data_IF_782190145471
#
_entry.id   IF_782190145471
#
_cell.length_a   1.000
_cell.length_b   1.000
_cell.length_c   1.000
_cell.angle_alpha   90.00
_cell.angle_beta   90.00
_cell.angle_gamma   90.00
#
_symmetry.space_group_name_H-M   'P 1'
#
loop_
_entity.id
_entity.type
_entity.pdbx_description
1 polymer ?
#
# COMPACT_ATOMS: atom_id res chain seq x y z
N UNK A 1 8.55 15.29 8.34
CA UNK A 1 8.30 15.27 7.15
C UNK A 1 6.50 15.93 7.34
N UNK A 2 5.92 16.20 6.22
CA UNK A 2 4.20 16.42 5.90
C UNK A 2 3.84 15.07 5.53
N UNK A 3 3.22 14.17 6.00
CA UNK A 3 2.65 12.68 5.17
C UNK A 3 1.23 12.88 5.43
N UNK A 4 0.54 12.96 4.12
CA UNK A 4 -0.93 12.63 3.62
C UNK A 4 -1.25 11.36 3.87
N UNK A 5 -1.72 10.80 4.53
CA UNK A 5 -2.10 9.52 4.87
C UNK A 5 -3.82 9.38 4.20
N UNK A 6 -4.15 8.75 2.96
CA UNK A 6 -5.41 8.21 2.47
C UNK A 6 -5.97 7.05 3.38
N UNK A 7 -7.25 6.63 3.94
CA UNK A 7 -7.52 5.60 4.53
C UNK A 7 -6.78 5.24 5.96
N UNK A 8 -7.17 6.03 6.39
CA UNK A 8 -6.27 6.44 8.23
C UNK A 8 -7.36 5.53 8.80
N UNK A 9 -8.30 5.11 8.40
CA UNK A 9 -9.17 4.54 9.80
C UNK A 9 -9.49 3.05 9.76
N UNK A 10 -8.66 2.46 8.10
CA UNK A 10 -8.87 1.27 8.16
C UNK A 10 -7.79 0.32 9.13
N UNK A 11 -8.20 -1.04 8.92
CA UNK A 11 -7.05 -1.95 9.79
C UNK A 11 -5.60 -1.48 9.73
N UNK A 12 -4.71 -1.70 8.82
CA UNK A 12 -3.70 -1.24 8.11
C UNK A 12 -3.26 -0.09 8.46
N UNK A 13 -4.27 1.26 7.97
CA UNK A 13 -4.09 2.44 7.64
C UNK A 13 -3.79 3.04 9.48
N UNK A 14 -4.69 2.87 10.36
CA UNK A 14 -4.22 3.57 11.28
C UNK A 14 -3.21 2.99 12.10
N UNK A 15 -2.33 2.02 12.35
CA UNK A 15 -1.65 1.06 12.51
C UNK A 15 -0.47 2.44 11.79
N UNK A 16 -0.28 2.21 10.61
CA UNK A 16 0.38 3.55 9.69
C UNK A 16 0.34 4.77 10.84
N UNK A 17 -1.11 5.39 10.46
CA UNK A 17 -1.01 6.66 11.21
C UNK A 17 -0.27 6.68 12.52
N UNK A 18 -0.47 5.98 13.37
CA UNK A 18 0.21 5.50 14.68
C UNK A 18 1.69 5.90 14.85
N UNK A 19 2.19 4.34 13.68
CA UNK A 19 3.78 4.68 13.64
C UNK A 19 4.20 5.78 12.80
N UNK A 20 3.80 6.67 12.01
CA UNK A 20 4.05 7.69 11.84
C UNK A 20 4.17 8.60 12.68
N UNK A 21 2.99 8.93 13.04
CA UNK A 21 2.69 10.31 14.66
C UNK A 21 3.74 9.82 15.22
N UNK A 22 4.33 8.82 15.95
CA UNK A 22 5.09 8.57 17.13
C UNK A 22 6.41 9.21 16.24
N UNK A 23 6.81 8.45 15.55
CA UNK A 23 8.42 8.97 14.84
C UNK A 23 8.35 10.43 14.29
N UNK A 24 6.89 11.65 14.80
CA UNK A 24 7.07 12.49 14.86
C UNK A 24 7.10 13.78 12.92
N UNK A 25 6.52 12.85 12.55
CA UNK A 25 5.89 12.98 11.37
C UNK A 25 4.65 13.81 11.26
N UNK A 26 4.13 14.70 10.72
CA UNK A 26 3.14 15.53 10.74
C UNK A 26 1.99 14.44 9.82
N UNK A 27 1.09 13.98 10.06
CA UNK A 27 0.35 12.86 9.57
C UNK A 27 -0.66 13.85 9.17
N UNK A 28 -1.83 13.87 8.22
CA UNK A 28 -2.70 14.71 7.42
C UNK A 28 -3.46 12.79 7.20
N UNK A 29 -4.65 12.65 8.04
CA UNK A 29 -5.23 11.80 7.51
C UNK A 29 -6.98 12.36 6.29
N UNK A 30 -6.65 11.37 5.18
CA UNK A 30 -7.37 11.63 4.16
C UNK A 30 -8.63 10.25 4.35
N UNK A 31 -10.37 10.07 4.22
CA UNK A 31 -10.97 9.52 4.59
C UNK A 31 -12.04 10.16 3.68
N UNK A 32 -13.34 8.99 3.26
CA UNK A 32 -14.94 9.29 2.95
C UNK A 32 -15.31 10.30 3.85
N UNK A 33 -15.34 10.36 5.23
CA UNK A 33 -15.77 11.32 6.19
C UNK A 33 -15.08 13.28 6.02
N UNK A 34 -13.94 13.15 5.28
CA UNK A 34 -13.49 14.30 4.76
C UNK A 34 -13.79 14.98 3.68
N UNK A 35 -15.02 14.01 2.98
CA UNK A 35 -15.30 14.55 2.27
C UNK A 35 -14.57 14.51 0.85
N UNK A 36 -13.13 14.24 0.44
CA UNK A 36 -12.63 13.97 -0.37
C UNK A 36 -12.58 12.71 -1.61
N UNK A 37 -13.43 12.69 -2.58
CA UNK A 37 -13.18 11.73 -3.53
C UNK A 37 -11.69 11.01 -3.99
N UNK A 38 -11.23 10.25 -3.66
CA UNK A 38 -9.82 9.52 -4.16
C UNK A 38 -10.40 9.13 -5.76
N UNK A 39 -11.44 9.14 -6.36
CA UNK A 39 -11.25 8.62 -7.80
C UNK A 39 -10.94 9.83 -8.10
N UNK A 40 -11.66 11.04 -8.08
CA UNK A 40 -11.15 13.00 -8.16
C UNK A 40 -9.42 13.23 -8.31
N UNK A 41 -9.32 13.11 -9.03
CA UNK A 41 -7.68 13.90 -9.38
C UNK A 41 -7.16 15.05 -8.96
N UNK A 42 -8.48 16.30 -9.26
CA UNK A 42 -8.66 17.75 -8.33
C UNK A 42 -8.55 17.58 -6.95
N UNK A 43 -9.32 16.47 -6.35
CA UNK A 43 -9.82 16.38 -5.28
C UNK A 43 -8.30 15.54 -4.63
N UNK A 44 -7.84 14.84 -5.36
CA UNK A 44 -6.66 14.11 -4.35
C UNK A 44 -5.40 15.63 -4.73
N UNK A 45 -5.42 15.80 -5.88
CA UNK A 45 -4.36 17.25 -5.62
C UNK A 45 -4.62 18.62 -4.63
N UNK A 46 -5.88 18.65 -4.47
CA UNK A 46 -5.93 19.58 -3.48
C UNK A 46 -5.56 19.05 -2.01
N UNK A 47 -5.98 17.87 -1.71
CA UNK A 47 -5.25 16.54 -0.39
C UNK A 47 -4.21 16.72 -0.06
N UNK A 48 -3.51 16.07 -1.39
CA UNK A 48 -1.70 16.21 -1.59
C UNK A 48 -1.10 17.52 -1.14
N UNK A 49 -1.36 18.84 -1.44
CA UNK A 49 -1.01 19.92 -1.21
C UNK A 49 0.13 20.49 -0.17
N UNK A 50 1.40 20.69 -0.51
CA UNK A 50 2.72 20.62 0.08
C UNK A 50 3.05 19.55 0.91
N UNK A 51 2.34 18.07 0.29
CA UNK A 51 2.72 16.73 1.30
C UNK A 51 4.07 16.52 0.87
N UNK A 52 5.21 16.22 1.78
CA UNK A 52 6.48 15.64 1.04
C UNK A 52 6.17 13.73 0.61
N UNK A 53 5.49 13.10 1.38
CA UNK A 53 4.97 11.89 1.39
C UNK A 53 3.35 11.66 1.41
N UNK A 54 3.06 10.81 0.42
CA UNK A 54 1.43 10.62 0.23
C UNK A 54 1.31 8.88 0.62
N UNK A 55 0.82 8.79 1.15
CA UNK A 55 0.92 6.81 1.43
C UNK A 55 -0.75 7.14 1.38
N UNK A 56 -1.17 5.64 0.47
CA UNK A 56 -2.27 5.31 0.20
C UNK A 56 -2.44 3.83 0.60
N UNK A 57 -3.21 3.80 1.93
CA UNK A 57 -4.10 3.06 2.40
C UNK A 57 -5.29 1.74 2.39
N UNK A 58 -5.97 2.66 0.92
CA UNK A 58 -7.37 2.27 0.66
C UNK A 58 -7.36 1.00 0.38
N UNK A 59 -8.36 0.48 0.52
CA UNK A 59 -9.53 -1.02 -0.36
C UNK A 59 -10.38 -0.73 -1.42
N UNK A 60 -11.11 -0.77 -1.96
CA UNK A 60 -12.26 -0.65 -2.32
C UNK A 60 -13.72 -1.89 -2.06
N UNK A 61 -13.20 -2.17 -0.90
CA UNK A 61 -14.23 -3.29 -0.36
C UNK A 61 -15.76 -2.61 -0.03
N UNK A 62 -16.77 -2.55 -1.18
CA UNK A 62 -18.19 -2.08 -1.16
C UNK A 62 -17.76 -0.47 -1.59
N UNK A 63 -17.10 -0.34 -2.38
CA UNK A 63 -16.86 0.85 -3.09
C UNK A 63 -17.18 0.55 -4.30
N UNK A 64 -18.06 1.87 -5.42
CA UNK A 64 -18.34 1.62 -6.55
C UNK A 64 -17.26 2.39 -7.39
N UNK A 65 -16.05 1.96 -7.47
CA UNK A 65 -14.31 1.96 -7.95
C UNK A 65 -13.21 0.81 -7.89
N UNK A 66 -13.26 0.79 -8.68
CA UNK A 66 -11.37 -0.15 -8.73
C UNK A 66 -10.38 0.62 -8.23
N UNK A 67 -9.36 -0.38 -7.72
CA UNK A 67 -8.51 -0.14 -7.36
C UNK A 67 -7.64 0.39 -8.56
N UNK A 68 -7.55 0.16 -9.68
CA UNK A 68 -6.72 0.93 -10.86
C UNK A 68 -7.46 2.58 -11.34
N UNK A 69 -8.59 2.74 -10.96
CA UNK A 69 -8.95 3.96 -10.84
C UNK A 69 -8.53 5.32 -9.76
N UNK A 70 -8.64 4.58 -8.48
CA UNK A 70 -7.75 4.96 -7.30
C UNK A 70 -5.79 5.02 -7.96
N UNK A 71 -5.53 4.13 -8.49
CA UNK A 71 -4.36 4.57 -9.07
C UNK A 71 -3.82 5.31 -10.04
N UNK A 72 -4.89 5.59 -10.93
CA UNK A 72 -4.60 6.76 -12.12
C UNK A 72 -5.46 7.90 -11.48
N UNK A 73 -6.52 8.15 -10.65
CA UNK A 73 -6.44 9.46 -9.85
C UNK A 73 -5.58 9.46 -8.82
N UNK A 74 -4.76 8.78 -8.08
CA UNK A 74 -3.62 9.71 -7.13
C UNK A 74 -2.07 10.08 -8.01
N UNK A 75 -1.61 9.61 -9.68
CA UNK A 75 -1.11 9.68 -10.00
C UNK A 75 -0.86 10.92 -10.79
N UNK A 76 -2.39 11.06 -11.07
CA UNK A 76 -3.15 12.71 -11.97
C UNK A 76 -2.79 13.37 -10.77
N UNK A 77 -3.04 13.52 -10.11
CA UNK A 77 -3.14 14.32 -8.75
C UNK A 77 -2.09 14.74 -7.78
N UNK A 78 -1.08 14.04 -7.84
CA UNK A 78 0.04 14.19 -7.24
C UNK A 78 0.87 14.65 -8.27
N UNK A 79 0.79 14.50 -9.65
CA UNK A 79 1.56 15.36 -10.73
C UNK A 79 0.76 16.85 -10.76
N UNK A 80 -0.31 17.01 -10.43
CA UNK A 80 -1.26 18.22 -10.47
C UNK A 80 -0.40 19.27 -9.21
N UNK A 81 -0.16 18.52 -8.32
CA UNK A 81 -0.11 18.99 -6.97
C UNK A 81 1.82 19.13 -7.30
N UNK A 82 2.94 18.63 -7.75
CA UNK A 82 3.66 18.77 -7.41
C UNK A 82 4.55 17.38 -6.57
N UNK A 83 3.26 16.22 -6.02
CA UNK A 83 3.99 15.60 -4.74
C UNK A 83 4.85 14.45 -5.69
N UNK A 84 5.99 14.11 -5.07
CA UNK A 84 6.46 13.00 -5.87
C UNK A 84 6.93 11.60 -5.48
N UNK A 85 6.61 11.59 -3.97
CA UNK A 85 6.82 10.68 -3.29
C UNK A 85 5.51 9.66 -2.88
N UNK A 86 5.15 8.23 -3.35
CA UNK A 86 3.62 7.40 -3.39
C UNK A 86 4.30 6.38 -2.91
N UNK A 87 3.74 6.03 -1.32
CA UNK A 87 3.70 4.73 -0.99
C UNK A 87 2.24 4.00 -1.53
N UNK A 88 2.03 2.59 -1.53
CA UNK A 88 0.74 2.43 -1.60
C UNK A 88 0.96 0.84 -1.22
N UNK A 89 0.17 0.68 0.00
CA UNK A 89 -0.37 -0.61 0.58
C UNK A 89 -1.29 -1.25 -0.26
N UNK A 90 -0.26 -1.83 -0.87
CA UNK A 90 -0.67 -3.41 -1.80
C UNK A 90 -1.57 -4.80 -1.20
N UNK A 91 -1.16 -5.58 -1.95
CA UNK A 91 -2.13 -6.89 -2.20
C UNK A 91 -0.81 -7.95 -1.78
N UNK A 92 -0.88 -9.15 -1.31
CA UNK A 92 -0.04 -10.09 -1.57
C UNK A 92 -0.57 -10.90 -2.63
N UNK A 93 -1.76 -11.12 -3.59
CA UNK A 93 -1.93 -12.20 -4.75
C UNK A 93 -1.11 -12.15 -5.60
N UNK A 94 -0.85 -10.65 -6.15
CA UNK A 94 0.07 -10.75 -7.28
C UNK A 94 1.54 -11.37 -7.10
N UNK A 95 1.88 -11.64 -5.86
CA UNK A 95 3.41 -12.10 -5.40
C UNK A 95 3.10 -13.39 -5.80
N UNK A 96 5.05 -13.70 -6.51
CA UNK A 96 5.13 -14.88 -7.44
C UNK A 96 5.58 -16.21 -5.87
N UNK A 97 4.82 -17.41 -6.02
CA UNK A 97 4.73 -18.74 -5.17
C UNK A 97 6.15 -19.13 -5.34
N UNK A 98 6.97 -20.39 -4.52
CA UNK A 98 7.69 -21.15 -5.06
C UNK A 98 7.32 -22.31 -5.82
N UNK A 99 7.96 -22.12 -6.63
CA UNK A 99 7.16 -23.20 -7.87
C UNK A 99 7.01 -22.30 -9.29
N UNK A 100 6.53 -20.93 -8.52
CA UNK A 100 6.70 -20.08 -9.99
C UNK A 100 4.61 -19.78 -10.19
N UNK A 101 4.51 -18.81 -10.58
CA UNK A 101 2.82 -18.21 -10.83
C UNK A 101 2.57 -17.59 -9.82
N UNK A 102 1.46 -17.10 -9.70
CA UNK A 102 1.28 -15.57 -8.69
C UNK A 102 0.41 -16.26 -7.69
N UNK A 103 0.65 -16.15 -5.98
CA UNK A 103 -0.44 -16.73 -5.37
C UNK A 103 -1.83 -16.45 -5.72
N UNK A 104 -2.46 -15.62 -5.96
CA UNK A 104 -3.73 -15.42 -6.80
C UNK A 104 -4.06 -16.65 -7.66
N UNK A 105 -3.42 -17.51 -8.80
CA UNK A 105 -3.34 -18.49 -9.75
C UNK A 105 -3.28 -19.82 -8.68
N UNK A 106 -2.71 -19.78 -7.83
CA UNK A 106 -2.63 -21.24 -7.02
C UNK A 106 -4.10 -22.44 -6.44
N UNK A 107 -4.14 -23.40 -6.79
CA UNK A 107 -5.05 -24.19 -6.22
C UNK A 107 -6.17 -23.85 -5.09
N UNK A 108 -5.53 -23.65 -4.14
CA UNK A 108 -6.01 -23.01 -2.87
C UNK A 108 -6.17 -21.85 -2.43
N UNK A 109 -6.39 -20.82 -3.33
CA UNK A 109 -6.67 -19.50 -3.43
C UNK A 109 -8.21 -19.07 -3.09
N UNK A 110 -8.63 -18.96 -1.97
CA UNK A 110 -10.05 -18.81 -2.06
C UNK A 110 -11.02 -18.21 -3.27
N UNK A 111 -12.01 -18.27 -3.53
CA UNK A 111 -12.61 -18.04 -4.81
C UNK A 111 -13.02 -16.72 -4.45
N UNK A 112 -13.34 -16.50 -3.25
CA UNK A 112 -14.02 -14.94 -2.94
C UNK A 112 -13.41 -14.22 -2.80
N UNK A 113 -11.98 -14.45 -3.26
CA UNK A 113 -11.08 -13.17 -2.92
C UNK A 113 -10.42 -12.73 -3.94
N UNK A 114 -10.74 -13.74 -4.75
CA UNK A 114 -10.34 -13.19 -6.67
C UNK A 114 -10.38 -12.20 -7.00
N UNK A 115 -11.52 -11.76 -7.36
CA UNK A 115 -11.93 -10.67 -7.41
C UNK A 115 -11.47 -9.38 -6.89
N UNK A 116 -11.16 -9.35 -5.64
CA UNK A 116 -10.55 -8.46 -5.43
C UNK A 116 -9.09 -7.96 -5.07
N UNK A 117 -8.34 -9.71 -5.47
CA UNK A 117 -6.85 -10.14 -5.30
C UNK A 117 -6.75 -9.51 -7.30
N UNK A 118 -7.22 -9.30 -8.10
CA UNK A 118 -7.11 -9.74 -9.33
C UNK A 118 -6.87 -7.44 -9.55
N UNK A 119 -7.74 -6.86 -8.77
CA UNK A 119 -8.02 -5.34 -9.12
C UNK A 119 -6.15 -4.99 -8.06
N UNK A 120 -6.18 -5.97 -7.41
CA UNK A 120 -5.14 -5.19 -6.72
C UNK A 120 -3.83 -5.39 -7.44
N UNK A 121 -3.63 -6.46 -8.66
CA UNK A 121 -2.60 -6.74 -9.71
C UNK A 121 -2.97 -5.42 -10.46
N UNK A 122 -3.62 -5.74 -11.07
CA UNK A 122 -4.69 -4.53 -12.14
C UNK A 122 -4.05 -3.13 -11.88
N UNK A 123 -4.35 -2.24 -10.40
CA UNK A 123 -3.85 -0.96 -9.68
C UNK A 123 -2.04 -1.06 -9.98
N UNK A 124 -1.07 -2.17 -9.41
CA UNK A 124 0.26 -2.38 -10.00
C UNK A 124 1.05 -2.49 -11.08
N UNK A 125 0.03 -2.41 -12.23
CA UNK A 125 0.20 -2.78 -13.97
C UNK A 125 0.26 -1.36 -13.98
N UNK A 126 -0.38 -0.38 -13.49
CA UNK A 126 -1.12 1.00 -13.45
C UNK A 126 0.36 1.90 -12.99
N UNK A 127 0.82 1.37 -11.97
CA UNK A 127 1.94 2.30 -11.20
C UNK A 127 3.14 1.85 -12.10
N UNK A 128 3.09 0.83 -12.15
CA UNK A 128 4.71 0.02 -13.55
C UNK A 128 4.51 0.60 -14.49
N UNK A 129 3.46 1.39 -15.04
CA UNK A 129 3.23 1.93 -16.43
C UNK A 129 3.91 3.36 -16.18
N UNK A 130 4.32 4.14 -15.03
CA UNK A 130 4.87 5.46 -15.30
C UNK A 130 6.56 5.21 -14.74
N UNK A 131 7.34 6.31 -14.70
CA UNK A 131 8.42 6.60 -14.52
C UNK A 131 8.55 7.70 -14.27
N UNK A 132 7.73 9.01 -13.95
CA UNK A 132 7.79 10.41 -13.61
C UNK A 132 7.22 10.62 -11.92
N UNK A 133 7.09 9.53 -11.20
CA UNK A 133 6.77 9.73 -10.09
C UNK A 133 7.74 8.61 -9.25
N UNK A 134 7.68 9.00 -8.05
CA UNK A 134 8.43 7.80 -7.40
C UNK A 134 7.74 7.50 -5.98
N UNK A 135 7.07 5.89 -6.42
CA UNK A 135 5.96 5.21 -5.90
C UNK A 135 6.97 3.76 -5.33
N UNK A 136 6.47 3.44 -4.40
CA UNK A 136 6.67 1.80 -4.03
C UNK A 136 5.42 1.53 -3.59
N UNK A 137 5.36 0.34 -4.21
CA UNK A 137 3.62 -0.67 -3.93
C UNK A 137 4.23 -1.53 -3.08
N UNK A 138 4.11 -1.56 -1.89
CA UNK A 138 4.09 -2.11 -0.74
C UNK A 138 3.58 -3.54 -0.47
N UNK A 139 3.42 -4.94 -0.81
CA UNK A 139 2.91 -5.88 -0.59
C UNK A 139 3.06 -6.75 0.47
N UNK A 140 2.03 -6.88 1.58
CA UNK A 140 1.94 -7.58 2.64
C UNK A 140 2.31 -8.62 2.37
N UNK A 141 2.62 -9.21 3.58
CA UNK A 141 2.53 -11.50 3.44
C UNK A 141 1.19 -11.75 3.20
N UNK A 142 1.16 -12.90 2.75
CA UNK A 142 -0.43 -13.50 2.46
C UNK A 142 -1.55 -13.60 3.21
N UNK A 143 -1.10 -13.20 4.39
CA UNK A 143 -1.94 -12.97 5.68
C UNK A 143 -1.41 -11.98 6.45
N UNK A 144 -2.21 -11.06 6.37
CA UNK A 144 -2.00 -9.94 7.38
C UNK A 144 -2.75 -9.39 8.39
N UNK A 145 -2.72 -9.60 9.64
CA UNK A 145 -3.76 -9.25 10.82
C UNK A 145 -3.25 -8.13 11.79
N UNK A 146 -4.34 -8.03 12.63
CA UNK A 146 -3.68 -7.45 14.18
C UNK A 146 -2.95 -8.15 14.85
N UNK A 147 -1.97 -7.58 15.36
CA UNK A 147 -1.05 -8.42 16.49
C UNK A 147 -0.07 -7.64 17.41
N UNK A 148 1.03 -8.41 17.48
CA UNK A 148 2.06 -7.64 18.19
C UNK A 148 2.66 -6.94 17.38
N UNK A 149 3.60 -5.83 17.92
CA UNK A 149 4.54 -4.76 17.37
C UNK A 149 5.72 -5.48 18.02
N UNK A 150 6.25 -6.31 16.91
CA UNK A 150 7.39 -7.04 17.25
C UNK A 150 8.97 -6.43 16.97
N UNK A 151 8.64 -4.99 15.79
CA UNK A 151 9.86 -4.44 15.18
C UNK A 151 10.39 -5.64 14.54
N UNK A 152 10.17 -6.39 13.84
CA UNK A 152 11.11 -7.36 12.96
C UNK A 152 10.18 -7.59 11.65
N UNK A 153 10.96 -7.52 10.80
CA UNK A 153 10.31 -7.72 9.37
C UNK A 153 11.19 -7.77 8.50
N UNK A 154 10.84 -8.73 7.13
CA UNK A 154 12.09 -9.08 6.41
C UNK A 154 11.28 -8.25 4.82
N UNK A 155 12.33 -7.57 4.07
CA UNK A 155 12.42 -6.77 3.13
C UNK A 155 12.05 -7.85 1.76
N UNK A 156 11.63 -8.17 1.09
CA UNK A 156 11.59 -8.90 -0.51
C UNK A 156 11.24 -7.98 -1.45
N UNK A 157 11.21 -8.35 -2.89
CA UNK A 157 10.45 -7.82 -4.27
C UNK A 157 9.27 -8.61 -4.46
N UNK A 158 9.34 -9.29 -5.82
CA UNK A 158 8.07 -9.96 -6.22
C UNK A 158 7.95 -11.22 -5.77
N UNK A 159 9.08 -11.46 -4.92
CA UNK A 159 8.56 -13.51 -4.63
C UNK A 159 7.58 -12.95 -2.89
N UNK A 160 6.81 -13.78 -2.68
CA UNK A 160 6.15 -14.54 -1.89
C UNK A 160 7.26 -14.73 -0.69
N UNK A 161 7.55 -13.97 0.21
CA UNK A 161 8.26 -14.27 1.54
C UNK A 161 7.31 -15.40 2.59
N UNK A 162 8.09 -16.44 2.98
CA UNK A 162 7.77 -17.60 3.43
C UNK A 162 8.44 -17.82 4.88
N UNK A 163 8.04 -18.18 5.87
CA UNK A 163 9.25 -19.06 6.47
C UNK A 163 9.68 -20.06 6.58
N UNK A 164 10.22 -20.82 7.44
CA UNK A 164 10.88 -22.36 7.30
C UNK A 164 9.98 -23.16 7.72
N UNK A 165 8.01 -23.36 7.92
CA UNK A 165 7.10 -23.67 7.51
C UNK A 165 6.05 -23.65 6.47
N UNK A 166 6.40 -22.71 5.49
CA UNK A 166 5.81 -22.68 4.28
C UNK A 166 4.73 -21.44 4.41
N UNK A 167 4.44 -20.77 5.61
CA UNK A 167 3.53 -19.54 6.19
C UNK A 167 3.97 -18.31 5.43
N UNK A 168 3.52 -17.58 4.90
CA UNK A 168 3.75 -16.47 4.77
C UNK A 168 2.45 -14.99 5.88
N UNK A 169 2.94 -14.41 6.68
CA UNK A 169 2.26 -13.41 7.77
C UNK A 169 3.35 -12.72 8.24
N UNK A 170 2.38 -11.72 8.67
CA UNK A 170 2.73 -10.45 9.77
C UNK A 170 1.56 -9.76 9.88
N UNK A 171 2.29 -8.83 11.49
CA UNK A 171 0.88 -8.17 11.87
C UNK A 171 1.08 -6.74 11.52
N UNK A 172 -0.18 -6.18 11.32
CA UNK A 172 -0.48 -5.08 10.95
C UNK A 172 0.41 -3.90 11.23
N UNK A 173 0.70 -4.16 12.59
CA UNK A 173 1.86 -3.38 13.75
C UNK A 173 3.46 -3.38 12.89
N UNK A 174 3.76 -4.33 12.41
CA UNK A 174 4.90 -4.49 11.97
C UNK A 174 5.34 -4.32 10.70
N UNK A 175 3.77 -4.81 10.04
CA UNK A 175 3.81 -3.80 8.37
C UNK A 175 3.84 -2.27 8.33
N UNK A 176 3.83 -1.46 9.06
CA UNK A 176 3.22 -0.04 9.53
C UNK A 176 4.52 0.17 9.84
N UNK A 177 5.44 -0.42 10.74
CA UNK A 177 6.65 -0.32 10.88
C UNK A 177 7.92 -0.34 9.69
N UNK A 178 7.61 -1.43 8.75
CA UNK A 178 8.15 -1.52 7.19
C UNK A 178 7.86 -0.18 6.49
N UNK A 179 6.36 0.30 6.69
CA UNK A 179 5.94 1.27 5.47
C UNK A 179 7.02 2.81 6.25
N UNK A 180 6.68 3.32 7.45
CA UNK A 180 7.03 3.84 7.70
C UNK A 180 8.89 4.11 7.86
N UNK A 181 9.48 3.29 7.76
CA UNK A 181 11.18 2.71 7.45
C UNK A 181 11.14 3.37 6.03
N UNK A 182 10.54 2.73 5.07
CA UNK A 182 10.29 2.97 3.28
C UNK A 182 10.22 4.29 3.32
N UNK A 183 9.09 5.37 4.54
CA UNK A 183 9.25 6.35 4.16
C UNK A 183 10.16 7.71 5.09
N UNK A 184 10.81 7.32 5.74
CA UNK A 184 11.84 7.72 6.13
C UNK A 184 13.52 7.33 5.54
N UNK A 185 13.82 6.69 4.59
CA UNK A 185 14.65 5.94 4.39
C UNK A 185 14.50 6.83 2.76
N UNK A 186 13.50 6.79 2.55
CA UNK A 186 13.07 7.49 0.69
C UNK A 186 13.82 6.00 -0.49
N UNK A 187 13.99 5.08 -0.16
CA UNK A 187 14.33 4.00 -1.08
C UNK A 187 13.40 3.42 -1.06
N UNK A 188 13.79 2.50 -2.61
CA UNK A 188 12.72 1.61 -3.29
C UNK A 188 11.45 1.92 -4.14
N UNK A 189 12.33 2.92 -4.77
CA UNK A 189 11.71 4.33 -6.08
C UNK A 189 11.25 3.38 -7.42
N UNK A 190 10.33 3.09 -7.79
CA UNK A 190 9.48 2.45 -8.84
C UNK A 190 9.28 1.39 -8.79
N UNK A 191 9.30 0.78 -7.86
CA UNK A 191 9.50 -0.79 -7.15
C UNK A 191 8.17 -1.44 -6.33
N UNK A 192 7.86 -2.74 -6.53
CA UNK A 192 7.50 -3.18 -5.67
C UNK A 192 7.75 -3.65 -4.28
N UNK A 193 7.93 -3.81 -3.14
CA UNK A 193 8.64 -4.60 -2.09
C UNK A 193 7.71 -5.50 -1.48
N UNK A 194 8.25 -6.60 -1.16
CA UNK A 194 7.39 -7.86 0.01
C UNK A 194 8.05 -7.30 1.02
N UNK A 195 6.48 -7.24 2.20
CA UNK A 195 7.13 -7.39 3.51
C UNK A 195 5.92 -8.62 4.31
N UNK A 196 7.03 -9.73 4.78
CA UNK A 196 6.69 -10.84 6.04
C UNK A 196 8.10 -10.45 7.08
N UNK A 197 7.46 -11.38 8.08
CA UNK A 197 8.18 -12.23 9.28
C UNK A 197 9.15 -12.91 8.56
#
# INVERSE_FOLDING_TARGET
MKIVLFGPNGMIGSCIATELSDRGHEVVGVSRSSGADITDPAQVASAVEGADVVVCAISNRGAGYTLADVARSLLDGLRRAGAQRLLVVGGAASLEVPGGGRLLDTPDFPEEWKGEAAQGAEALDVYRSVDDLDWTYVSPAAFIHPGERTGAYRLGGDQLIIDDSGNSEISAEDYAIAIADLVDSGEHLRERVGVAW
#
